data_IF_308963430743
#
_entry.id   IF_308963430743
#
_cell.length_a   1.000
_cell.length_b   1.000
_cell.length_c   1.000
_cell.angle_alpha   90.00
_cell.angle_beta   90.00
_cell.angle_gamma   90.00
#
_symmetry.space_group_name_H-M   'P 1'
#
loop_
_entity.id
_entity.type
_entity.pdbx_description
1 polymer ?
#
# COMPACT_ATOMS: atom_id res chain seq x y z
N UNK A 1 11.16 13.85 44.39
CA UNK A 1 10.26 13.76 43.59
C UNK A 1 11.51 14.05 41.97
N UNK A 2 11.67 13.17 40.98
CA UNK A 2 12.13 13.31 39.70
C UNK A 2 11.47 13.67 38.71
N UNK A 3 12.10 15.19 38.55
CA UNK A 3 11.49 16.00 37.45
C UNK A 3 11.70 15.41 36.20
N UNK A 4 10.95 14.44 35.60
CA UNK A 4 11.19 14.21 34.40
C UNK A 4 10.60 15.22 33.56
N UNK A 5 11.53 15.85 32.44
CA UNK A 5 11.28 16.47 31.56
C UNK A 5 10.74 15.59 30.41
N UNK A 6 9.65 16.00 28.97
CA UNK A 6 9.32 15.33 28.36
C UNK A 6 10.74 15.41 27.09
N UNK A 7 11.12 14.01 27.14
CA UNK A 7 12.41 13.56 26.44
C UNK A 7 13.67 13.47 26.68
N UNK A 8 13.73 13.38 28.14
CA UNK A 8 14.72 12.94 29.10
C UNK A 8 14.85 11.59 28.93
N UNK A 9 14.47 11.31 28.85
CA UNK A 9 14.45 9.98 28.40
C UNK A 9 13.70 9.21 27.15
N UNK A 10 14.60 9.21 25.80
CA UNK A 10 14.01 8.74 24.94
C UNK A 10 14.29 7.57 25.05
N UNK A 11 12.63 7.11 24.13
CA UNK A 11 12.40 5.84 24.28
C UNK A 11 12.25 5.35 22.01
N UNK A 12 12.68 4.95 21.86
CA UNK A 12 12.61 4.68 20.04
C UNK A 12 11.61 3.46 19.68
N UNK A 13 10.91 3.63 18.57
CA UNK A 13 10.40 2.47 18.35
C UNK A 13 10.11 1.96 16.85
N UNK A 14 9.95 0.57 16.08
CA UNK A 14 9.90 0.35 15.04
C UNK A 14 8.18 -0.41 15.17
N UNK A 15 7.36 -0.18 14.33
CA UNK A 15 6.14 -1.00 14.02
C UNK A 15 5.33 -0.61 12.73
N UNK A 16 3.98 -1.31 12.80
CA UNK A 16 3.08 -1.45 11.67
C UNK A 16 2.66 -0.99 12.10
N UNK A 17 2.02 -0.21 10.95
CA UNK A 17 0.58 0.99 11.31
C UNK A 17 -0.71 -0.44 10.69
N UNK A 18 -1.94 -0.11 11.54
CA UNK A 18 -2.98 -1.70 11.76
C UNK A 18 -3.98 -0.68 11.25
N UNK A 19 -4.24 0.99 11.94
CA UNK A 19 -5.14 1.94 11.18
C UNK A 19 -4.61 3.08 10.56
N UNK A 20 -5.15 3.76 9.86
CA UNK A 20 -5.15 4.75 9.60
C UNK A 20 -6.47 5.58 9.29
N UNK A 21 -7.39 5.33 9.75
CA UNK A 21 -8.76 5.86 9.77
C UNK A 21 -8.95 6.88 11.06
N UNK A 22 -8.51 8.01 11.43
CA UNK A 22 -8.60 8.84 12.53
C UNK A 22 -9.59 9.24 12.41
N UNK A 23 -10.81 8.96 13.33
CA UNK A 23 -12.10 9.96 13.98
C UNK A 23 -12.14 11.17 14.14
N UNK A 24 -11.03 11.84 14.20
CA UNK A 24 -10.68 13.73 14.53
C UNK A 24 -9.87 14.02 13.80
N UNK A 25 -9.54 13.80 12.13
CA UNK A 25 -8.61 13.67 11.18
C UNK A 25 -7.93 14.50 11.44
N UNK A 26 -7.10 14.03 12.47
CA UNK A 26 -5.53 14.72 12.50
C UNK A 26 -4.20 13.44 11.68
N UNK A 27 -4.47 13.18 11.38
CA UNK A 27 -3.54 12.15 10.51
C UNK A 27 -3.04 11.13 11.60
N UNK A 28 -3.34 10.89 12.30
CA UNK A 28 -2.56 10.06 13.50
C UNK A 28 -2.90 8.64 12.94
N UNK A 29 -2.40 7.77 13.10
CA UNK A 29 -2.19 6.50 13.03
C UNK A 29 -2.56 5.52 14.30
N UNK A 30 -2.86 3.62 14.28
CA UNK A 30 -2.63 3.26 15.09
C UNK A 30 -1.24 2.24 14.89
N UNK A 31 -0.80 2.33 15.72
CA UNK A 31 1.17 1.56 15.17
C UNK A 31 1.09 0.56 16.64
N UNK A 32 0.97 -0.91 15.99
CA UNK A 32 1.87 -2.48 16.62
C UNK A 32 3.37 -2.28 16.86
N UNK A 33 3.35 -1.79 17.35
CA UNK A 33 4.79 -1.13 18.04
C UNK A 33 5.84 -2.83 18.51
N UNK A 34 6.61 -3.38 17.55
CA UNK A 34 7.31 -4.35 18.35
C UNK A 34 8.05 -4.23 19.60
N UNK A 35 7.83 -5.27 20.07
CA UNK A 35 8.80 -5.30 21.36
C UNK A 35 7.75 -4.73 22.39
N UNK A 36 6.73 -4.34 22.54
CA UNK A 36 5.81 -3.41 23.34
C UNK A 36 4.56 -3.69 23.60
N UNK A 37 3.76 -3.75 21.91
CA UNK A 37 2.65 -4.53 22.24
C UNK A 37 3.03 -6.43 21.63
N UNK A 38 1.90 -6.98 22.17
CA UNK A 38 2.10 -8.67 21.61
C UNK A 38 1.31 -8.70 19.77
N UNK A 39 1.83 -9.65 19.48
CA UNK A 39 1.45 -9.56 17.52
C UNK A 39 -0.11 -10.67 17.76
N UNK A 40 -0.24 -11.06 18.87
CA UNK A 40 -2.11 -11.41 19.57
C UNK A 40 -2.69 -10.77 19.64
N UNK A 41 -3.72 -10.61 18.06
CA UNK A 41 -4.73 -9.23 17.96
C UNK A 41 -5.88 -10.11 19.44
N UNK A 42 -5.85 -10.98 19.73
CA UNK A 42 -7.06 -11.53 20.70
C UNK A 42 -6.69 -11.24 22.07
N UNK A 43 -5.09 -10.86 22.24
CA UNK A 43 -4.84 -10.67 23.69
C UNK A 43 -5.01 -8.51 23.85
N UNK A 44 -4.43 -8.28 22.34
CA UNK A 44 -4.15 -6.66 22.65
C UNK A 44 -5.22 -6.24 21.15
N UNK A 45 -6.12 -6.32 21.07
CA UNK A 45 -6.91 -5.61 19.57
C UNK A 45 -6.15 -4.62 19.43
N UNK A 46 -6.46 -4.53 17.63
CA UNK A 46 -6.13 -3.21 17.50
C UNK A 46 -6.72 -2.07 17.37
N UNK A 47 -8.26 -2.14 17.73
CA UNK A 47 -8.87 -0.81 18.42
C UNK A 47 -8.51 -0.23 20.03
N UNK A 48 -7.34 -1.22 20.44
CA UNK A 48 -7.21 -1.14 22.03
C UNK A 48 -5.88 0.00 21.45
N UNK A 49 -5.18 0.10 20.49
CA UNK A 49 -3.65 0.67 20.28
C UNK A 49 -3.99 1.98 20.53
N UNK A 50 -3.10 2.81 21.38
CA UNK A 50 -2.88 4.09 21.29
C UNK A 50 -3.07 4.94 20.16
N UNK A 51 -3.91 5.94 19.71
CA UNK A 51 -3.36 6.71 18.24
C UNK A 51 -1.81 7.45 18.29
N UNK A 52 -0.96 6.97 17.16
CA UNK A 52 0.19 7.75 17.58
C UNK A 52 -0.04 8.80 16.73
N UNK A 53 0.58 9.94 17.30
CA UNK A 53 0.53 11.56 16.06
C UNK A 53 1.65 11.05 14.68
N UNK A 54 1.08 11.68 13.93
CA UNK A 54 2.70 11.63 13.14
C UNK A 54 3.23 12.94 12.48
N UNK A 55 4.46 13.31 12.83
CA UNK A 55 5.44 14.32 12.06
C UNK A 55 4.99 14.56 11.07
N UNK A 56 4.97 15.83 10.68
CA UNK A 56 4.36 16.49 9.53
C UNK A 56 5.49 17.35 9.24
N UNK A 57 5.74 17.85 8.22
CA UNK A 57 6.47 19.43 7.39
C UNK A 57 6.39 20.64 8.88
N UNK A 58 7.05 21.10 8.99
CA UNK A 58 6.17 22.74 9.57
C UNK A 58 5.69 23.68 8.91
N UNK A 59 6.07 23.26 7.14
CA UNK A 59 5.50 24.20 6.26
C UNK A 59 3.99 24.09 5.87
N UNK A 60 3.53 22.87 6.75
CA UNK A 60 2.28 22.15 6.73
C UNK A 60 1.02 22.67 7.93
N UNK A 61 -0.15 23.10 7.64
CA UNK A 61 -0.99 22.95 8.79
C UNK A 61 -1.29 21.18 9.37
N UNK A 62 -1.12 21.34 10.73
CA UNK A 62 -1.66 20.40 11.54
C UNK A 62 -2.92 20.26 12.53
N UNK A 63 -3.85 21.09 11.81
CA UNK A 63 -5.08 20.95 11.75
C UNK A 63 -6.15 20.39 11.35
N UNK A 64 -7.22 19.48 12.65
CA UNK A 64 -8.45 18.95 11.93
C UNK A 64 -8.95 19.18 10.39
N UNK A 65 -8.80 18.25 9.89
CA UNK A 65 -9.17 18.23 8.23
C UNK A 65 -8.36 19.29 7.42
N UNK A 66 -7.54 19.71 8.04
CA UNK A 66 -6.44 20.80 7.29
C UNK A 66 -5.28 20.63 6.78
N UNK A 67 -4.11 21.06 6.39
CA UNK A 67 -3.17 20.98 6.08
C UNK A 67 -2.43 19.53 5.32
N UNK A 68 -1.34 19.18 5.72
CA UNK A 68 -0.83 17.86 5.11
C UNK A 68 -1.07 16.73 5.49
N UNK A 69 -0.83 15.50 4.63
CA UNK A 69 -1.62 14.24 5.01
C UNK A 69 -0.34 13.58 4.65
N UNK A 70 -0.05 12.78 5.70
CA UNK A 70 1.21 11.39 5.46
C UNK A 70 1.00 10.26 4.71
N UNK A 71 -0.58 10.11 4.28
CA UNK A 71 -0.79 9.07 3.39
C UNK A 71 -0.16 7.91 4.10
N UNK A 72 0.26 7.69 4.95
CA UNK A 72 0.22 6.31 5.58
C UNK A 72 -0.77 5.41 5.61
N UNK A 73 -0.28 4.11 4.78
CA UNK A 73 -1.24 3.22 4.40
C UNK A 73 -0.92 2.15 5.87
N UNK A 74 -2.35 1.52 5.78
CA UNK A 74 -1.96 0.73 6.88
C UNK A 74 -0.81 -0.78 5.89
N UNK A 75 -0.66 -1.25 7.04
CA UNK A 75 0.79 -2.47 7.07
C UNK A 75 2.09 -1.74 6.57
N UNK A 76 2.23 -0.36 6.72
CA UNK A 76 3.50 0.50 6.56
C UNK A 76 4.24 0.11 7.69
N UNK A 77 5.38 -0.11 7.33
CA UNK A 77 6.31 0.16 8.33
C UNK A 77 7.04 1.44 9.15
N UNK A 78 6.94 1.96 10.28
CA UNK A 78 7.46 3.62 10.51
C UNK A 78 8.18 3.14 12.00
N UNK A 79 8.91 4.40 11.85
CA UNK A 79 10.12 4.25 12.91
C UNK A 79 9.42 5.45 13.77
N UNK A 80 9.57 5.62 15.03
CA UNK A 80 9.17 6.98 15.87
C UNK A 80 10.15 6.57 17.09
N UNK A 81 9.11 7.85 18.24
CA UNK A 81 9.79 7.60 19.69
C UNK A 81 8.47 8.01 20.60
N UNK A 82 8.42 7.82 21.96
CA UNK A 82 7.37 7.83 22.68
C UNK A 82 7.22 9.24 23.21
N UNK A 83 6.88 10.37 23.40
CA UNK A 83 6.78 11.52 23.58
C UNK A 83 7.11 11.50 25.50
N UNK A 84 6.73 10.29 26.08
CA UNK A 84 6.56 10.32 27.43
C UNK A 84 7.43 9.41 27.91
N UNK A 85 8.71 9.14 26.81
CA UNK A 85 9.58 8.16 27.13
C UNK A 85 9.50 6.92 27.67
N UNK A 86 9.49 6.45 29.30
CA UNK A 86 9.62 5.06 29.80
C UNK A 86 8.37 4.65 30.19
N UNK A 87 7.18 5.71 29.48
CA UNK A 87 5.69 5.55 30.14
C UNK A 87 4.67 4.55 28.57
N UNK A 88 5.40 4.93 27.90
CA UNK A 88 5.40 4.58 26.57
C UNK A 88 3.81 4.64 25.74
N UNK A 89 2.78 5.87 26.35
CA UNK A 89 1.97 5.95 25.78
C UNK A 89 1.54 7.02 24.55
N UNK A 90 2.46 7.69 24.66
CA UNK A 90 2.33 9.07 23.57
C UNK A 90 3.27 8.73 22.55
N UNK A 91 3.00 7.48 21.25
CA UNK A 91 3.80 7.60 20.40
C UNK A 91 3.82 8.43 19.21
N UNK A 92 4.95 9.04 18.73
CA UNK A 92 5.19 9.95 17.93
C UNK A 92 5.68 9.21 16.33
N UNK A 93 4.96 9.25 15.28
CA UNK A 93 5.54 8.60 14.12
C UNK A 93 6.54 9.49 13.82
N UNK A 94 8.13 9.52 13.63
CA UNK A 94 8.96 10.08 12.75
C UNK A 94 8.94 9.68 11.49
N UNK A 95 8.78 8.88 10.46
CA UNK A 95 9.06 8.34 9.55
C UNK A 95 8.60 7.53 8.86
N UNK A 96 8.85 6.85 7.83
CA UNK A 96 7.92 5.19 7.01
C UNK A 96 9.48 4.69 6.77
N UNK A 97 9.53 3.68 6.82
CA UNK A 97 10.74 2.91 6.55
C UNK A 97 10.22 1.98 5.17
N UNK A 98 11.04 2.48 4.10
CA UNK A 98 10.23 1.16 2.85
C UNK A 98 10.96 0.19 3.01
N UNK A 99 9.97 -0.89 3.17
CA UNK A 99 10.23 -2.44 3.50
C UNK A 99 9.69 -3.47 1.35
N UNK A 100 10.58 -3.97 1.23
CA UNK A 100 10.37 -4.90 0.18
C UNK A 100 9.12 -5.85 0.21
N UNK A 101 8.01 -5.56 0.00
CA UNK A 101 6.83 -6.63 -0.20
C UNK A 101 6.73 -7.23 -1.30
N UNK A 102 7.49 -8.58 -0.61
CA UNK A 102 7.44 -9.25 -2.01
C UNK A 102 5.70 -9.32 -1.90
N UNK A 103 5.34 -8.93 -2.75
CA UNK A 103 4.08 -8.97 -4.14
C UNK A 103 3.45 -10.69 -3.99
N UNK A 104 3.62 -11.28 -2.21
CA UNK A 104 2.69 -12.88 -2.16
C UNK A 104 1.17 -11.84 -1.82
N UNK A 105 0.71 -12.28 -2.96
CA UNK A 105 -0.52 -12.57 -2.98
C UNK A 105 -1.13 -12.36 -1.75
N UNK A 106 -1.25 -11.14 -0.69
CA UNK A 106 -2.28 -11.00 0.42
C UNK A 106 -3.26 -9.69 -0.40
N UNK A 107 -3.12 -9.27 -1.37
CA UNK A 107 -4.51 -9.69 -2.14
C UNK A 107 -5.04 -11.68 -1.52
N UNK A 108 -6.03 -11.32 -0.84
CA UNK A 108 -6.76 -12.53 -0.56
C UNK A 108 -7.49 -12.36 -2.23
N UNK A 109 -6.66 -13.00 -3.32
CA UNK A 109 -7.65 -13.22 -4.57
C UNK A 109 -8.60 -13.41 -3.84
N UNK A 110 -9.43 -12.57 -4.72
CA UNK A 110 -11.35 -13.18 -4.54
C UNK A 110 -10.66 -14.25 -5.01
N UNK A 111 -11.39 -15.50 -4.50
CA UNK A 111 -10.94 -17.08 -4.94
C UNK A 111 -11.93 -17.27 -5.64
N UNK A 112 -12.38 -16.83 -6.59
CA UNK A 112 -12.87 -16.62 -8.00
C UNK A 112 -11.62 -16.88 -9.05
N UNK A 113 -11.28 -17.85 -9.06
CA UNK A 113 -10.53 -18.43 -10.41
C UNK A 113 -11.07 -17.05 -11.30
N UNK A 114 -10.45 -16.10 -12.03
CA UNK A 114 -10.10 -15.27 -12.63
C UNK A 114 -10.63 -15.72 -14.36
N UNK A 115 -11.13 -16.84 -14.20
CA UNK A 115 -11.94 -17.55 -15.60
C UNK A 115 -11.95 -16.28 -15.63
N UNK A 116 -10.81 -15.51 -16.57
CA UNK A 116 -11.40 -14.36 -17.46
C UNK A 116 -11.47 -15.58 -18.70
N UNK A 117 -12.80 -15.68 -19.30
CA UNK A 117 -13.24 -16.32 -20.44
C UNK A 117 -12.99 -14.96 -21.50
N UNK A 118 -11.95 -14.66 -21.95
CA UNK A 118 -11.70 -13.87 -22.51
C UNK A 118 -11.72 -14.48 -24.22
N UNK A 119 -13.04 -13.38 -24.40
CA UNK A 119 -14.00 -13.58 -25.74
C UNK A 119 -13.39 -13.50 -27.03
N UNK A 120 -12.79 -14.12 -28.01
CA UNK A 120 -11.82 -14.14 -29.13
C UNK A 120 -11.18 -15.23 -29.25
N UNK A 121 -11.05 -16.28 -30.72
CA UNK A 121 -10.25 -17.08 -30.88
C UNK A 121 -8.91 -16.72 -31.20
N UNK A 122 -8.20 -15.82 -31.30
CA UNK A 122 -6.89 -15.71 -31.32
C UNK A 122 -6.21 -14.93 -30.01
N UNK A 123 -5.14 -14.61 -29.65
CA UNK A 123 -4.63 -14.13 -28.56
C UNK A 123 -4.71 -12.34 -28.63
N UNK A 124 -4.70 -11.63 -30.04
CA UNK A 124 -4.97 -10.46 -30.55
C UNK A 124 -6.48 -10.30 -30.43
N UNK A 125 -7.51 -10.77 -31.04
CA UNK A 125 -8.75 -10.68 -30.25
C UNK A 125 -8.77 -10.67 -28.92
N UNK A 126 -8.69 -11.87 -27.94
CA UNK A 126 -8.75 -11.42 -26.53
C UNK A 126 -7.88 -10.09 -25.99
N UNK A 127 -6.79 -10.26 -26.60
CA UNK A 127 -6.32 -8.76 -25.80
C UNK A 127 -7.21 -7.57 -26.37
N UNK A 128 -7.63 -7.33 -27.72
CA UNK A 128 -8.01 -6.39 -27.64
C UNK A 128 -9.36 -6.23 -26.70
N UNK A 129 -10.77 -7.20 -26.81
CA UNK A 129 -11.43 -7.80 -26.29
C UNK A 129 -11.63 -7.05 -24.71
N UNK A 130 -10.70 -7.57 -24.58
CA UNK A 130 -10.16 -7.09 -22.39
C UNK A 130 -10.21 -5.76 -22.69
N UNK A 131 -9.00 -4.97 -23.28
CA UNK A 131 -8.77 -3.69 -23.24
C UNK A 131 -10.11 -3.08 -23.57
N UNK A 132 -11.05 -2.77 -24.32
CA UNK A 132 -11.92 -2.38 -24.10
C UNK A 132 -12.99 -2.97 -23.09
N UNK A 133 -12.93 -3.78 -22.48
CA UNK A 133 -13.84 -3.90 -21.33
C UNK A 133 -13.53 -3.41 -20.41
N UNK A 134 -14.43 -2.85 -18.96
CA UNK A 134 -14.52 -2.19 -18.38
C UNK A 134 -13.44 -2.82 -17.10
N UNK A 135 -13.16 -4.14 -17.05
CA UNK A 135 -12.10 -5.20 -16.64
C UNK A 135 -10.46 -4.40 -16.56
N UNK A 136 -10.80 -4.29 -18.14
CA UNK A 136 -9.46 -3.55 -19.01
C UNK A 136 -8.89 -2.67 -19.14
N UNK A 137 -10.19 -1.82 -19.11
CA UNK A 137 -9.85 0.03 -18.78
C UNK A 137 -10.62 0.44 -19.68
N UNK A 138 -11.38 -0.01 -20.27
CA UNK A 138 -12.33 0.73 -20.62
C UNK A 138 -12.01 1.48 -21.89
N UNK A 139 -10.77 0.91 -22.82
CA UNK A 139 -10.09 1.76 -23.56
C UNK A 139 -11.22 2.41 -24.67
N UNK A 140 -10.75 3.44 -25.80
CA UNK A 140 -11.05 3.12 -26.65
C UNK A 140 -10.36 2.23 -27.87
N UNK A 141 -11.23 1.81 -28.86
CA UNK A 141 -10.55 1.04 -29.96
C UNK A 141 -9.18 1.51 -30.60
N UNK A 142 -9.30 2.57 -30.73
CA UNK A 142 -7.97 3.43 -31.26
C UNK A 142 -6.99 2.96 -30.53
N UNK A 143 -6.93 3.22 -28.88
CA UNK A 143 -5.77 2.70 -28.00
C UNK A 143 -5.44 1.50 -28.10
N UNK A 144 -6.80 0.64 -27.98
CA UNK A 144 -6.38 -0.67 -28.28
C UNK A 144 -5.64 -1.26 -28.50
N UNK A 145 -6.14 -1.09 -30.33
CA UNK A 145 -5.33 -1.26 -31.48
C UNK A 145 -3.58 -1.21 -31.46
N UNK A 146 -3.42 0.55 -30.82
CA UNK A 146 -2.33 1.18 -30.82
C UNK A 146 -1.36 -0.31 -29.48
N UNK A 147 -1.68 -0.24 -28.99
CA UNK A 147 -1.37 -1.23 -27.27
C UNK A 147 -0.79 -2.82 -28.17
N UNK A 148 -1.66 -3.33 -29.18
CA UNK A 148 -1.20 -4.47 -29.34
C UNK A 148 -0.26 -4.39 -30.67
N UNK A 149 -0.46 -3.28 -31.07
CA UNK A 149 0.31 -3.14 -32.08
C UNK A 149 1.76 -3.35 -31.83
N UNK A 150 2.11 -2.81 -30.20
CA UNK A 150 3.15 -2.91 -29.16
C UNK A 150 3.58 -4.80 -29.31
N UNK A 151 2.61 -5.26 -28.83
CA UNK A 151 2.90 -6.88 -28.31
C UNK A 151 2.67 -7.53 -29.46
N UNK A 152 2.36 -7.04 -30.63
CA UNK A 152 2.42 -7.56 -31.75
C UNK A 152 4.14 -8.02 -32.60
N UNK A 153 4.68 -6.48 -32.56
CA UNK A 153 5.88 -6.41 -32.44
C UNK A 153 7.14 -6.89 -31.73
N UNK A 154 6.38 -6.87 -30.48
CA UNK A 154 7.44 -7.69 -29.09
C UNK A 154 7.68 -8.62 -29.22
N UNK A 155 6.33 -9.63 -29.14
CA UNK A 155 6.20 -11.31 -29.37
C UNK A 155 6.24 -11.69 -30.69
N UNK A 156 6.83 -11.22 -31.61
CA UNK A 156 7.48 -11.77 -33.44
C UNK A 156 6.46 -12.03 -33.85
N UNK A 157 4.53 -11.73 -33.55
CA UNK A 157 3.73 -11.88 -34.37
C UNK A 157 3.84 -12.51 -35.71
N UNK A 158 4.87 -11.50 -36.55
CA UNK A 158 4.70 -11.80 -37.95
C UNK A 158 5.60 -13.13 -38.23
N UNK A 159 6.59 -13.51 -37.26
CA UNK A 159 7.32 -14.81 -37.77
C UNK A 159 6.45 -16.17 -36.72
N UNK A 160 5.13 -16.09 -36.22
CA UNK A 160 4.40 -16.95 -35.32
C UNK A 160 3.33 -16.95 -35.88
N UNK A 161 2.70 -16.66 -37.30
CA UNK A 161 1.35 -16.91 -37.62
C UNK A 161 0.77 -15.61 -37.71
N UNK A 162 0.60 -14.72 -37.27
CA UNK A 162 -0.01 -13.23 -37.41
C UNK A 162 -0.32 -13.01 -35.49
N UNK A 163 -0.01 -14.04 -34.73
CA UNK A 163 -0.68 -13.87 -33.23
C UNK A 163 0.00 -13.74 -32.44
N UNK A 164 -0.13 -12.48 -31.17
CA UNK A 164 0.22 -12.36 -30.21
C UNK A 164 0.99 -13.77 -29.44
N UNK A 165 2.78 -14.14 -28.97
CA UNK A 165 2.91 -15.02 -28.11
C UNK A 165 3.28 -14.26 -26.78
N UNK A 166 1.89 -14.78 -26.42
CA UNK A 166 1.98 -14.60 -24.21
C UNK A 166 3.22 -15.03 -23.79
N UNK A 167 4.14 -15.60 -23.71
CA UNK A 167 5.28 -16.66 -23.55
C UNK A 167 6.43 -15.52 -24.17
N UNK A 168 6.66 -14.97 -24.92
CA UNK A 168 8.06 -14.12 -25.69
C UNK A 168 8.58 -13.72 -24.26
N UNK A 169 10.09 -13.72 -24.66
CA UNK A 169 10.46 -13.21 -23.25
C UNK A 169 11.81 -12.13 -24.60
N UNK A 170 11.51 -10.65 -23.81
CA UNK A 170 12.59 -9.92 -24.13
C UNK A 170 13.97 -10.66 -24.13
N UNK A 171 14.71 -10.46 -25.34
CA UNK A 171 16.00 -10.65 -25.42
C UNK A 171 16.67 -9.71 -24.41
#
# INVERSE_FOLDING_TARGET
MDNYYYGDTIRWFIGVVVSNNDPLKLDRVKVRIHGVHTEDTLAIPDEDLPWAQVNIPVTEDGSSGLGGNSRLKNRAQVFGIFLDGKDSQLPLVLGSIPKIETLRNDVSEPSGEFNLNLDGNTNIEKAFNFFISPIGGSFTPQQACGMIGNFCVESGATTNGGDINPLARSG
#
